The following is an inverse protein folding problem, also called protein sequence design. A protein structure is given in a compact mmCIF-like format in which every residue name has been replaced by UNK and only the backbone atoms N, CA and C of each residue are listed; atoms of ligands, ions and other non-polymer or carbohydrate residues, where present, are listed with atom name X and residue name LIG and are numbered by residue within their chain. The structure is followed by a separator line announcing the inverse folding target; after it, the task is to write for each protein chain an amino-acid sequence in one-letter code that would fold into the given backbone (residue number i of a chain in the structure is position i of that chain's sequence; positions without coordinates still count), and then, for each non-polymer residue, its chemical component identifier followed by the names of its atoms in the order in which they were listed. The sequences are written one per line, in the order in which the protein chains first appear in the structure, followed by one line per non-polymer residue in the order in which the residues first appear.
data_IF_417489887686
#
_entry.id   IF_417489887686
#
_cell.length_a   1.000
_cell.length_b   1.000
_cell.length_c   1.000
_cell.angle_alpha   90.00
_cell.angle_beta   90.00
_cell.angle_gamma   90.00
#
_symmetry.space_group_name_H-M   'P 1'
#
loop_
_entity.id
_entity.type
_entity.pdbx_description
1 polymer ?
#
# COMPACT_ATOMS: atom_id res chain seq x y z
N UNK A 1 -20.76 33.41 20.01
CA UNK A 1 -19.14 33.18 20.54
C UNK A 1 -18.77 31.95 20.11
N UNK A 2 -17.86 31.85 18.65
CA UNK A 2 -17.73 30.84 18.57
C UNK A 2 -16.66 30.14 19.76
N UNK A 3 -16.71 28.97 20.19
CA UNK A 3 -15.27 28.40 21.10
C UNK A 3 -14.68 28.17 20.03
N UNK A 4 -13.85 28.47 19.39
CA UNK A 4 -12.77 28.00 18.66
C UNK A 4 -12.09 26.49 19.10
N UNK A 5 -12.03 25.74 18.70
CA UNK A 5 -11.65 24.19 19.67
C UNK A 5 -10.09 23.99 19.46
N UNK A 6 -9.65 23.72 20.34
CA UNK A 6 -8.46 24.07 20.71
C UNK A 6 -7.44 23.48 19.37
N UNK A 7 -6.22 24.18 19.39
CA UNK A 7 -5.29 23.61 17.90
C UNK A 7 -4.60 21.83 18.47
N UNK A 8 -5.66 20.87 18.54
CA UNK A 8 -5.01 19.36 18.43
C UNK A 8 -5.79 18.96 17.74
N UNK A 9 -5.13 17.69 17.68
CA UNK A 9 -5.69 16.62 16.29
C UNK A 9 -7.22 16.34 16.90
N UNK A 10 -8.05 16.18 15.44
CA UNK A 10 -9.38 15.80 16.10
C UNK A 10 -9.53 14.67 16.44
N UNK A 11 -10.89 14.28 16.91
CA UNK A 11 -10.56 12.90 16.72
C UNK A 11 -10.99 11.98 15.67
N UNK A 12 -11.35 12.62 14.77
CA UNK A 12 -11.06 11.99 13.35
C UNK A 12 -9.55 11.46 12.74
N UNK A 13 -8.95 12.44 13.01
CA UNK A 13 -7.33 12.56 12.98
C UNK A 13 -6.53 11.30 13.64
N UNK A 14 -7.04 11.52 15.15
CA UNK A 14 -6.65 10.27 15.81
C UNK A 14 -7.18 8.95 15.06
N UNK A 15 -8.52 8.51 14.67
CA UNK A 15 -9.08 7.16 14.59
C UNK A 15 -8.03 7.19 13.09
N UNK A 16 -7.75 8.14 12.26
CA UNK A 16 -7.46 7.51 11.11
C UNK A 16 -6.08 7.10 10.78
N UNK A 17 -4.92 7.68 12.18
CA UNK A 17 -3.64 6.96 12.13
C UNK A 17 -3.58 5.62 12.86
N UNK A 18 -4.84 5.60 13.84
CA UNK A 18 -4.69 3.95 14.37
C UNK A 18 -5.28 3.15 12.89
N UNK A 19 -6.18 3.84 12.41
CA UNK A 19 -6.77 2.66 10.99
C UNK A 19 -5.32 2.81 10.15
N UNK A 20 -4.13 3.71 10.06
CA UNK A 20 -3.25 3.73 9.29
C UNK A 20 -2.37 2.51 9.69
N UNK A 21 -1.85 2.66 10.96
CA UNK A 21 -1.49 1.60 12.26
C UNK A 21 -1.63 0.24 11.97
N UNK A 22 -3.18 0.34 11.46
CA UNK A 22 -3.76 -1.26 11.61
C UNK A 22 -3.50 -1.74 10.25
N UNK A 23 -3.23 -0.78 8.97
CA UNK A 23 -3.34 -1.32 7.56
C UNK A 23 -1.48 -1.74 7.58
N UNK A 24 -0.53 -0.81 8.07
CA UNK A 24 0.87 -1.36 8.01
C UNK A 24 0.91 -2.59 8.93
N UNK A 25 0.38 -2.41 10.11
CA UNK A 25 0.86 -3.81 10.58
C UNK A 25 -0.02 -5.00 9.78
N UNK A 26 -1.21 -4.97 9.37
CA UNK A 26 -1.77 -5.90 8.37
C UNK A 26 -0.94 -6.75 7.17
N UNK A 27 -0.24 -5.77 6.89
CA UNK A 27 0.71 -5.15 5.56
C UNK A 27 2.15 -6.29 5.73
N UNK A 28 2.95 -5.97 7.32
CA UNK A 28 3.74 -6.68 8.06
C UNK A 28 3.23 -8.04 7.95
N UNK A 29 2.56 -8.34 8.98
CA UNK A 29 1.84 -9.90 8.63
C UNK A 29 1.54 -10.56 7.84
N UNK A 30 0.84 -9.78 6.22
CA UNK A 30 0.49 -10.87 5.29
C UNK A 30 2.36 -10.59 4.80
N UNK A 31 2.81 -9.51 5.20
CA UNK A 31 4.17 -9.50 4.41
C UNK A 31 5.09 -11.13 5.31
N UNK A 32 5.04 -11.16 6.72
CA UNK A 32 5.43 -12.43 7.09
C UNK A 32 5.07 -13.73 7.20
N UNK A 33 3.88 -13.87 6.71
CA UNK A 33 2.81 -14.90 6.36
C UNK A 33 3.53 -15.54 4.87
N UNK A 34 3.73 -14.61 4.05
CA UNK A 34 3.72 -15.27 2.51
C UNK A 34 4.89 -14.80 2.04
N UNK A 35 6.09 -13.72 2.70
CA UNK A 35 7.61 -13.38 2.36
C UNK A 35 8.53 -14.49 2.57
N UNK A 36 8.10 -15.51 3.41
CA UNK A 36 9.05 -17.25 3.46
C UNK A 36 10.55 -16.58 3.66
N UNK A 37 11.16 -17.42 2.89
CA UNK A 37 12.64 -17.56 2.40
C UNK A 37 12.74 -16.17 1.36
N UNK A 38 12.10 -14.71 0.90
CA UNK A 38 12.46 -14.25 0.00
C UNK A 38 13.23 -13.54 0.72
N UNK A 39 14.05 -12.41 -0.42
CA UNK A 39 15.67 -11.67 0.09
C UNK A 39 14.77 -10.45 0.91
N UNK A 40 15.43 -9.87 1.45
CA UNK A 40 15.06 -8.40 2.71
C UNK A 40 14.79 -7.72 1.83
N UNK A 41 15.07 -7.59 -0.26
CA UNK A 41 14.82 -6.51 -0.86
C UNK A 41 13.15 -6.67 -1.62
N UNK A 42 12.69 -8.37 -1.15
CA UNK A 42 11.71 -8.68 -1.61
C UNK A 42 10.78 -8.61 -1.00
N UNK A 43 11.31 -8.66 0.74
CA UNK A 43 9.95 -8.23 1.91
C UNK A 43 9.88 -7.00 1.94
N UNK A 44 10.31 -5.74 1.33
CA UNK A 44 10.42 -4.74 1.45
C UNK A 44 9.09 -4.02 0.27
N UNK A 45 9.36 -4.86 -1.08
CA UNK A 45 8.56 -4.80 -1.86
C UNK A 45 7.29 -5.39 -1.46
N UNK A 46 7.44 -6.16 -1.14
CA UNK A 46 6.22 -7.19 -0.90
C UNK A 46 5.25 -6.41 0.36
N UNK A 47 5.82 -5.85 1.11
CA UNK A 47 5.36 -5.10 2.19
C UNK A 47 4.97 -4.11 1.76
N UNK A 48 4.92 -3.00 0.79
CA UNK A 48 4.92 -1.65 -0.08
C UNK A 48 3.69 -2.30 -0.53
N UNK A 49 3.35 -3.53 -1.72
CA UNK A 49 2.69 -3.96 -2.43
C UNK A 49 1.30 -4.37 -1.94
N UNK A 50 1.76 -4.72 -0.11
CA UNK A 50 0.43 -5.43 0.72
C UNK A 50 -0.46 -3.82 0.96
N UNK A 51 0.36 -3.30 1.51
CA UNK A 51 -0.05 -1.98 1.87
C UNK A 51 -1.11 -1.31 1.18
N UNK A 52 -0.08 -1.12 -0.60
CA UNK A 52 -0.97 -0.56 -1.23
C UNK A 52 -2.43 -1.28 -1.88
N UNK A 53 -2.01 -2.54 -1.96
CA UNK A 53 -3.54 -2.55 -2.12
C UNK A 53 -4.18 -2.88 -0.84
N UNK A 54 -4.12 -2.82 0.35
CA UNK A 54 -5.07 -2.53 1.41
C UNK A 54 -5.75 -0.97 1.42
N UNK A 55 -4.69 -0.09 1.16
CA UNK A 55 -5.14 1.36 0.96
C UNK A 55 -5.87 1.34 -0.17
N UNK A 56 -6.05 0.69 -1.40
CA UNK A 56 -6.75 1.37 -2.25
C UNK A 56 -8.19 0.63 -1.98
N UNK A 57 -7.96 -0.84 -0.90
CA UNK A 57 -9.47 -1.29 -0.77
C UNK A 57 -9.65 -0.62 0.32
N UNK A 58 -9.57 -0.21 1.09
CA UNK A 58 -10.12 0.45 2.49
C UNK A 58 -10.64 1.82 2.07
N UNK A 59 -9.51 2.83 1.56
CA UNK A 59 -9.83 4.26 1.76
C UNK A 59 -10.09 4.83 0.47
N UNK A 60 -8.96 4.51 -0.97
CA UNK A 60 -9.72 5.24 -2.17
C UNK A 60 -10.61 4.38 -3.24
N UNK A 61 -11.34 3.15 -2.65
CA UNK A 61 -12.24 2.15 -3.42
C UNK A 61 -13.45 3.40 -2.63
N UNK A 62 -13.93 2.90 -1.32
CA UNK A 62 -14.50 3.73 -0.38
C UNK A 62 -14.64 4.97 -1.29
N UNK A 63 -13.73 5.52 -1.19
CA UNK A 63 -13.82 7.16 -2.37
C UNK A 63 -14.62 7.16 -3.26
N UNK A 64 -13.90 6.78 -4.31
CA UNK A 64 -14.77 6.55 -5.53
C UNK A 64 -15.91 6.01 -5.33
N UNK A 65 -16.41 4.79 -4.92
CA UNK A 65 -17.86 4.91 -4.16
C UNK A 65 -18.60 6.01 -3.72
N UNK A 66 -18.48 6.21 -2.90
CA UNK A 66 -19.14 7.42 -2.54
C UNK A 66 -18.86 9.04 -3.68
N UNK A 67 -18.14 9.29 -4.62
CA UNK A 67 -17.86 9.79 -4.88
C UNK A 67 -18.15 9.77 -6.76
N UNK A 68 -18.52 8.36 -7.26
CA UNK A 68 -19.61 8.34 -8.24
C UNK A 68 -21.39 8.25 -7.74
N UNK A 69 -21.16 7.74 -6.73
CA UNK A 69 -23.02 7.95 -6.42
C UNK A 69 -23.16 8.77 -5.97
N UNK A 70 -22.73 9.66 -5.54
CA UNK A 70 -22.72 10.87 -4.39
C UNK A 70 -21.69 11.95 -4.32
N UNK A 71 -21.30 12.60 -3.52
CA UNK A 71 -20.47 13.35 -3.02
C UNK A 71 -20.13 12.92 -1.30
N UNK A 72 -18.28 13.00 -1.26
CA UNK A 72 -17.67 12.94 0.57
C UNK A 72 -18.92 13.57 1.47
N UNK A 73 -19.14 14.86 0.66
CA UNK A 73 -19.70 15.86 1.29
C UNK A 73 -21.58 15.47 1.84
N UNK A 74 -21.76 14.76 1.21
CA UNK A 74 -23.41 13.85 1.31
C UNK A 74 -23.22 12.62 1.70
N UNK A 75 -21.97 11.65 1.78
CA UNK A 75 -21.94 10.84 2.60
C UNK A 75 -22.12 10.84 3.87
N UNK A 76 -22.43 9.66 4.44
CA UNK A 76 -22.07 9.68 5.57
C UNK A 76 -21.47 8.17 6.54
N UNK A 77 -21.32 8.29 8.09
CA UNK A 77 -20.48 7.37 8.14
C UNK A 77 -18.74 8.00 8.46
N UNK A 78 -17.80 6.49 9.24
CA UNK A 78 -16.46 7.06 9.40
C UNK A 78 -15.97 6.89 8.52
N UNK A 79 -15.72 6.18 7.36
CA UNK A 79 -14.94 6.67 5.59
C UNK A 79 -14.66 8.12 5.40
N UNK A 80 -16.78 8.72 5.40
CA UNK A 80 -16.64 9.94 4.99
C UNK A 80 -16.63 11.41 5.72
N UNK A 81 -16.22 10.37 7.09
CA UNK A 81 -15.88 12.06 8.48
C UNK A 81 -14.10 11.87 8.07
N UNK A 82 -13.74 10.79 7.97
CA UNK A 82 -11.88 10.54 7.33
C UNK A 82 -12.01 11.54 6.30
N UNK A 83 -12.54 11.36 5.17
CA UNK A 83 -12.31 12.29 4.32
C UNK A 83 -13.06 13.40 4.04
N UNK A 84 -13.65 13.72 4.13
CA UNK A 84 -14.08 15.17 4.77
C UNK A 84 -12.88 15.87 5.80
N UNK A 85 -12.24 15.17 6.74
CA UNK A 85 -11.09 15.84 7.38
C UNK A 85 -10.16 15.97 6.45
N UNK A 86 -9.18 14.85 5.80
CA UNK A 86 -8.70 15.01 4.54
C UNK A 86 -8.84 16.68 3.88
N UNK A 87 -9.90 16.49 3.51
CA UNK A 87 -10.34 17.46 2.34
C UNK A 87 -10.38 19.16 2.74
N UNK A 88 -10.13 18.93 4.04
CA UNK A 88 -9.16 20.46 4.75
C UNK A 88 -8.38 20.56 3.84
N UNK A 89 -7.02 19.57 4.05
CA UNK A 89 -6.21 19.85 2.82
C UNK A 89 -6.10 20.35 1.46
N UNK A 90 -6.94 19.97 0.80
CA UNK A 90 -7.76 19.72 -0.74
C UNK A 90 -9.36 19.41 -0.53
N UNK A 91 -9.78 20.68 -1.11
CA UNK A 91 -11.11 20.41 -0.76
C UNK A 91 -11.85 20.13 -2.14
N UNK A 92 -10.86 19.93 -3.12
CA UNK A 92 -11.45 18.82 -4.29
C UNK A 92 -11.99 17.39 -4.20
N UNK A 93 -11.71 17.12 -2.64
CA UNK A 93 -11.77 15.94 -2.67
C UNK A 93 -12.88 15.38 -1.57
N UNK A 94 -13.60 16.55 -1.05
CA UNK A 94 -15.03 16.97 -1.03
C UNK A 94 -16.01 16.91 -2.03
N UNK A 95 -15.86 17.33 -3.31
CA UNK A 95 -16.94 17.59 -3.89
C UNK A 95 -16.71 17.06 -5.28
N UNK A 96 -15.62 15.65 -4.81
CA UNK A 96 -15.39 14.68 -6.34
C UNK A 96 -15.54 15.12 -7.53
N UNK A 97 -14.28 16.22 -7.51
CA UNK A 97 -13.65 16.70 -8.90
C UNK A 97 -13.04 15.50 -10.14
N UNK A 98 -13.99 15.99 -11.07
CA UNK A 98 -13.58 14.50 -12.02
C UNK A 98 -12.58 14.35 -12.26
N UNK A 99 -11.09 15.11 -11.98
CA UNK A 99 -9.50 14.39 -12.45
C UNK A 99 -9.22 13.81 -11.42
N UNK A 100 -9.83 14.25 -9.88
CA UNK A 100 -9.07 13.15 -9.02
C UNK A 100 -10.20 11.81 -8.94
N UNK A 101 -11.50 11.68 -9.31
CA UNK A 101 -12.29 10.81 -9.36
C UNK A 101 -11.90 9.72 -10.22
N UNK A 102 -10.97 10.48 -11.45
CA UNK A 102 -10.73 9.70 -12.61
C UNK A 102 -9.58 8.73 -12.06
N UNK A 103 -8.66 9.53 -11.52
CA UNK A 103 -7.29 9.04 -11.41
C UNK A 103 -7.42 8.41 -10.38
N UNK A 104 -8.35 8.13 -9.16
CA UNK A 104 -8.72 7.13 -8.14
C UNK A 104 -9.11 5.98 -8.91
N UNK A 105 -10.24 6.10 -9.61
CA UNK A 105 -10.65 4.79 -10.43
C UNK A 105 -9.62 4.06 -11.49
N UNK A 106 -8.57 4.91 -11.75
CA UNK A 106 -7.50 4.29 -12.51
C UNK A 106 -6.96 3.35 -11.65
N UNK A 107 -6.23 4.12 -10.51
CA UNK A 107 -5.32 3.50 -9.37
C UNK A 107 -6.23 2.07 -8.93
N UNK A 108 -7.15 2.32 -8.16
CA UNK A 108 -7.83 1.28 -7.47
C UNK A 108 -8.47 0.40 -8.12
N UNK A 109 -8.43 0.33 -9.65
CA UNK A 109 -8.27 -0.23 -10.72
C UNK A 109 -7.19 -0.97 -11.04
N UNK A 110 -6.66 -0.58 -12.22
CA UNK A 110 -5.21 -0.94 -12.62
C UNK A 110 -4.02 -1.02 -11.69
N UNK A 111 -3.91 -0.20 -10.85
CA UNK A 111 -2.83 -0.04 -10.07
C UNK A 111 -2.88 -1.44 -8.65
N UNK A 112 -3.88 -1.62 -8.47
CA UNK A 112 -4.17 -2.53 -7.42
C UNK A 112 -4.26 -4.06 -8.03
N UNK A 113 -4.97 -4.36 -9.33
CA UNK A 113 -4.41 -5.77 -9.85
C UNK A 113 -3.00 -5.54 -10.12
N UNK A 114 -2.38 -4.15 -10.84
CA UNK A 114 -1.18 -4.90 -11.15
C UNK A 114 -0.42 -4.97 -9.97
N UNK A 115 -0.26 -4.56 -8.61
CA UNK A 115 0.08 -5.05 -7.29
C UNK A 115 -0.13 -6.19 -6.84
N UNK A 116 -1.48 -6.88 -7.23
CA UNK A 116 -1.48 -8.55 -6.92
C UNK A 116 -0.76 -9.34 -7.75
N UNK A 117 -0.85 -8.57 -9.08
CA UNK A 117 0.09 -9.73 -10.28
C UNK A 117 1.96 -9.39 -9.78
N UNK A 118 2.27 -8.57 -9.06
CA UNK A 118 3.22 -8.13 -8.62
C UNK A 118 3.55 -9.10 -7.69
N UNK A 119 2.72 -9.26 -6.47
CA UNK A 119 3.48 -10.11 -5.46
C UNK A 119 2.91 -11.53 -5.60
N UNK A 120 1.93 -11.55 -6.81
CA UNK A 120 2.07 -13.06 -7.09
C UNK A 120 3.43 -13.40 -8.07
N UNK A 121 4.20 -12.79 -8.43
CA UNK A 121 5.12 -12.92 -9.61
C UNK A 121 6.29 -12.76 -8.47
N UNK A 122 6.35 -11.75 -7.19
CA UNK A 122 7.75 -11.86 -5.92
C UNK A 122 7.83 -13.00 -5.67
N UNK A 123 6.15 -13.85 -4.92
CA UNK A 123 6.14 -14.59 -4.37
C UNK A 123 6.71 -16.18 -5.59
N UNK A 124 6.24 -16.27 -6.34
CA UNK A 124 6.52 -17.83 -7.17
C UNK A 124 7.78 -17.43 -7.75
N UNK A 125 9.00 -16.61 -7.41
CA UNK A 125 10.38 -17.00 -7.88
C UNK A 125 10.52 -16.92 -9.20
N UNK A 126 9.37 -16.30 -10.14
CA UNK A 126 9.56 -16.86 -11.47
C UNK A 126 10.09 -16.04 -12.42
N UNK A 127 11.04 -14.98 -11.95
CA UNK A 127 11.66 -13.98 -12.72
C UNK A 127 13.40 -13.64 -12.73
N UNK A 128 13.73 -13.95 -11.42
CA UNK A 128 14.86 -13.66 -11.39
C UNK A 128 16.06 -14.81 -11.00
N UNK A 129 15.69 -16.09 -10.39
CA UNK A 129 17.01 -17.33 -10.54
C UNK A 129 17.49 -17.27 -11.00
N UNK A 130 16.89 -17.50 -12.67
CA UNK A 130 17.53 -18.12 -14.13
C UNK A 130 19.29 -17.37 -14.30
N UNK A 131 19.15 -16.27 -13.97
CA UNK A 131 20.38 -15.69 -14.64
C UNK A 131 21.53 -14.65 -13.68
N UNK A 132 21.09 -15.05 -12.35
CA UNK A 132 21.93 -14.13 -11.30
C UNK A 132 22.45 -16.02 -10.35
N UNK A 133 23.75 -16.17 -10.63
CA UNK A 133 24.62 -16.99 -9.95
C UNK A 133 24.47 -16.42 -8.59
N UNK A 134 23.65 -17.44 -7.44
CA UNK A 134 24.28 -16.94 -6.22
C UNK A 134 25.43 -16.67 -5.85
N UNK A 135 25.86 -15.50 -5.31
CA UNK A 135 26.96 -14.75 -4.60
C UNK A 135 27.91 -16.32 -3.85
N UNK A 136 27.22 -16.80 -3.37
CA UNK A 136 27.70 -18.29 -2.60
C UNK A 136 27.88 -19.30 -3.36
N UNK A 137 27.66 -19.58 -4.53
CA UNK A 137 27.97 -20.86 -5.59
C UNK A 137 29.26 -20.19 -6.41
N UNK A 138 29.65 -18.69 -6.30
CA UNK A 138 30.48 -18.40 -6.81
C UNK A 138 31.61 -18.14 -6.38
N UNK A 139 31.44 -17.96 -4.94
CA UNK A 139 32.40 -17.75 -3.77
C UNK A 139 32.84 -19.70 -3.42
N UNK A 140 31.74 -20.55 -3.60
CA UNK A 140 31.89 -21.95 -4.00
C UNK A 140 33.02 -22.30 -5.17
N UNK A 141 32.73 -22.29 -5.61
CA UNK A 141 33.43 -22.24 -7.09
C UNK A 141 34.82 -21.89 -7.24
N UNK A 142 35.06 -20.85 -6.45
CA UNK A 142 36.53 -19.99 -6.86
C UNK A 142 37.25 -20.81 -5.86
N UNK A 143 36.45 -21.03 -4.38
CA UNK A 143 37.45 -21.84 -3.57
C UNK A 143 37.56 -23.47 -4.01
N UNK A 144 36.83 -23.88 -4.94
CA UNK A 144 36.95 -25.25 -5.64
C UNK A 144 38.05 -25.21 -6.74
N UNK A 145 38.53 -24.25 -7.13
CA UNK A 145 39.62 -24.15 -7.95
C UNK A 145 40.50 -23.72 -7.84
N UNK A 146 40.49 -22.83 -6.66
CA UNK A 146 42.04 -22.94 -5.56
C UNK A 146 42.37 -24.20 -4.84
N UNK A 147 41.63 -25.24 -4.88
CA UNK A 147 41.97 -26.38 -3.84
C UNK A 147 42.09 -27.35 -5.02
N UNK A 148 42.09 -27.02 -6.37
CA UNK A 148 42.30 -27.86 -7.28
C UNK A 148 43.80 -27.36 -8.36
N UNK A 149 43.91 -26.08 -8.00
CA UNK A 149 45.27 -25.88 -8.15
C UNK A 149 46.12 -25.87 -7.07
N UNK A 150 46.04 -26.49 -5.97
CA UNK A 150 47.40 -26.66 -5.27
C UNK A 150 47.83 -28.17 -5.28
#
# INVERSE_FOLDING_TARGET
MDSAAPPGLSLVSVLSLLACSFQVLAAVLLTHRYGGQSSVRDRWILLWLFYDVIVHLTLEGPFVYMSVFGTVQTSEGPLAELWREYSQADSRWLVSDPTIVSIEILTVVLDSLLALLLIYAVLNDKYYRHFLPDHSERVRAVRRLDDLLS
#
